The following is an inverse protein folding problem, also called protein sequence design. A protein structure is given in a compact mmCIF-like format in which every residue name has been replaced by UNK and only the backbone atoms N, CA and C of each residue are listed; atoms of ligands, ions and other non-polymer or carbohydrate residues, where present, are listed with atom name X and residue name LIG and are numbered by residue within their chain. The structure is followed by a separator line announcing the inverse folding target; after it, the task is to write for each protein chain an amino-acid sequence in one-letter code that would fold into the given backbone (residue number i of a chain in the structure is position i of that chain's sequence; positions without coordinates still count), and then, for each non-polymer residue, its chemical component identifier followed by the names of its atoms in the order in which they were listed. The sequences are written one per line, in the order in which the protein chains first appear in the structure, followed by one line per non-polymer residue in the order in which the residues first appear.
data_IF_682919764817
#
_entry.id   IF_682919764817
#
_cell.length_a   1.000
_cell.length_b   1.000
_cell.length_c   1.000
_cell.angle_alpha   90.00
_cell.angle_beta   90.00
_cell.angle_gamma   90.00
#
_symmetry.space_group_name_H-M   'P 1'
#
loop_
_entity.id
_entity.type
_entity.pdbx_description
1 polymer ?
#
# COMPACT_ATOMS: atom_id res chain seq x y z
N UNK A 1 -3.38 -11.79 8.22
CA UNK A 1 -3.46 -13.23 8.01
C UNK A 1 -4.44 -13.57 7.30
N UNK A 2 -5.84 -13.13 7.83
CA UNK A 2 -7.04 -13.10 7.09
C UNK A 2 -7.38 -13.20 4.99
N UNK A 3 -6.75 -11.84 4.79
CA UNK A 3 -6.44 -11.05 3.66
C UNK A 3 -5.22 -11.93 2.73
N UNK A 4 -4.40 -12.83 2.80
CA UNK A 4 -3.11 -13.82 2.61
C UNK A 4 -3.69 -14.58 2.50
N UNK A 5 -4.76 -15.18 3.25
CA UNK A 5 -5.43 -16.23 2.76
C UNK A 5 -6.73 -16.32 1.66
N UNK A 6 -7.31 -15.36 1.65
CA UNK A 6 -8.16 -14.88 0.81
C UNK A 6 -7.41 -14.44 -0.20
N UNK A 7 -6.34 -14.18 -0.70
CA UNK A 7 -5.78 -13.72 -2.02
C UNK A 7 -5.10 -14.67 -2.55
N UNK A 8 -4.16 -15.40 -1.57
CA UNK A 8 -3.60 -16.95 -1.99
C UNK A 8 -4.66 -17.76 -2.56
N UNK A 9 -5.93 -17.72 -2.68
CA UNK A 9 -7.13 -18.72 -2.71
C UNK A 9 -7.40 -17.88 -4.17
N UNK A 10 -7.57 -16.67 -4.33
CA UNK A 10 -7.97 -16.27 -5.21
C UNK A 10 -7.13 -16.20 -6.71
N UNK A 11 -5.74 -16.25 -6.28
CA UNK A 11 -4.53 -16.20 -7.24
C UNK A 11 -4.75 -17.83 -7.81
N UNK A 12 -4.55 -18.53 -6.96
CA UNK A 12 -4.69 -20.29 -7.40
C UNK A 12 -5.99 -20.37 -8.24
N UNK A 13 -7.21 -19.91 -8.52
CA UNK A 13 -8.15 -19.60 -8.80
C UNK A 13 -8.81 -18.79 -10.34
N UNK A 14 -7.56 -17.99 -10.70
CA UNK A 14 -7.70 -17.41 -11.76
C UNK A 14 -6.98 -18.06 -12.83
N UNK A 15 -6.60 -19.07 -12.68
CA UNK A 15 -5.72 -20.07 -13.86
C UNK A 15 -7.00 -20.64 -14.36
N UNK A 16 -8.51 -20.21 -14.16
CA UNK A 16 -9.43 -20.69 -14.70
C UNK A 16 -10.27 -19.69 -15.15
N UNK A 17 -10.12 -19.29 -16.78
CA UNK A 17 -10.65 -18.19 -17.18
C UNK A 17 -12.37 -17.91 -16.84
N UNK A 18 -12.71 -16.70 -16.85
CA UNK A 18 -13.75 -16.00 -16.97
C UNK A 18 -13.79 -14.59 -16.44
N UNK A 19 -13.33 -13.34 -16.42
CA UNK A 19 -13.43 -12.09 -15.99
C UNK A 19 -12.50 -11.08 -16.17
N UNK A 20 -11.72 -11.19 -17.10
CA UNK A 20 -10.28 -10.11 -17.26
C UNK A 20 -10.88 -8.51 -16.63
N UNK A 21 -11.63 -8.44 -16.79
CA UNK A 21 -11.86 -6.74 -16.15
C UNK A 21 -12.17 -6.39 -15.23
N UNK A 22 -12.96 -7.39 -14.34
CA UNK A 22 -13.41 -7.54 -13.06
C UNK A 22 -12.12 -8.19 -12.26
N UNK A 23 -11.24 -8.64 -12.37
CA UNK A 23 -10.26 -9.16 -12.55
C UNK A 23 -8.97 -7.94 -11.99
N UNK A 24 -9.11 -7.23 -12.88
CA UNK A 24 -7.68 -5.80 -12.85
C UNK A 24 -8.48 -4.65 -11.95
N UNK A 25 -9.61 -4.57 -11.96
CA UNK A 25 -10.70 -3.70 -10.81
C UNK A 25 -10.23 -4.01 -9.25
N UNK A 26 -10.34 -5.57 -8.94
CA UNK A 26 -10.12 -6.29 -8.07
C UNK A 26 -8.44 -5.71 -7.67
N UNK A 27 -8.23 -6.52 -8.10
CA UNK A 27 -6.18 -6.37 -8.01
C UNK A 27 -5.86 -5.25 -7.82
N UNK A 28 -6.59 -3.81 -8.74
CA UNK A 28 -6.53 -2.48 -8.02
C UNK A 28 -6.92 -2.20 -6.67
N UNK A 29 -8.17 -2.71 -6.03
CA UNK A 29 -8.80 -3.00 -4.88
C UNK A 29 -7.62 -3.17 -3.77
N UNK A 30 -7.24 -4.74 -3.77
CA UNK A 30 -6.35 -5.16 -3.25
C UNK A 30 -5.01 -4.78 -3.10
N UNK A 31 -4.75 -4.11 -3.71
CA UNK A 31 -3.27 -3.38 -4.23
C UNK A 31 -2.87 -1.98 -3.08
N UNK A 32 -4.23 -0.92 -3.55
CA UNK A 32 -4.53 -0.15 -2.62
C UNK A 32 -4.85 -0.52 -1.18
N UNK A 33 -5.29 -1.64 -0.92
CA UNK A 33 -5.44 -2.19 0.72
C UNK A 33 -4.57 -2.95 0.90
N UNK A 34 -3.31 -3.30 0.64
CA UNK A 34 -2.09 -3.53 0.87
C UNK A 34 -1.42 -2.48 0.96
N UNK A 35 -1.15 -1.60 0.86
CA UNK A 35 -0.36 0.16 0.41
C UNK A 35 -0.81 0.55 1.31
N UNK A 36 -2.23 0.66 2.01
CA UNK A 36 -2.63 1.17 3.12
C UNK A 36 -2.60 0.41 4.69
N UNK A 37 -2.40 -0.78 4.34
CA UNK A 37 -2.03 -1.74 5.53
C UNK A 37 -0.86 -1.52 5.80
N UNK A 38 0.09 -1.77 5.08
CA UNK A 38 1.57 -0.92 5.33
C UNK A 38 2.13 -0.08 5.67
N UNK A 39 1.24 1.16 5.37
CA UNK A 39 1.17 2.99 5.91
C UNK A 39 0.70 2.62 7.05
N UNK A 40 -0.12 2.03 7.43
CA UNK A 40 -0.80 1.87 8.97
C UNK A 40 0.04 1.30 9.99
N UNK A 41 1.32 -0.13 9.54
CA UNK A 41 1.74 -0.34 10.07
C UNK A 41 3.24 0.05 10.71
N UNK A 42 3.66 0.65 9.44
CA UNK A 42 4.96 1.69 9.65
C UNK A 42 4.86 3.17 10.94
N UNK A 43 3.00 3.47 10.70
CA UNK A 43 2.84 4.38 11.45
C UNK A 43 2.80 3.84 13.34
N UNK A 44 1.82 2.70 13.45
CA UNK A 44 1.63 1.77 14.39
C UNK A 44 3.17 1.58 15.05
N UNK A 45 4.17 0.85 14.50
CA UNK A 45 5.60 0.95 14.42
C UNK A 45 6.04 1.89 14.97
N UNK A 46 6.44 3.79 14.29
CA UNK A 46 6.65 4.62 14.99
C UNK A 46 6.24 5.25 16.50
N UNK A 47 4.59 4.72 16.33
CA UNK A 47 4.23 5.36 17.67
C UNK A 47 4.65 4.67 18.97
N UNK A 48 4.89 2.95 18.19
CA UNK A 48 5.47 2.20 19.55
C UNK A 48 6.74 2.47 20.12
N UNK A 49 7.81 3.45 18.82
CA UNK A 49 8.77 3.17 19.39
C UNK A 49 9.06 4.14 19.95
N UNK A 50 8.29 5.65 19.71
CA UNK A 50 8.67 6.84 20.07
C UNK A 50 7.93 6.82 21.52
N UNK A 51 6.97 6.33 22.20
CA UNK A 51 6.32 5.75 23.08
C UNK A 51 7.38 5.28 24.62
N UNK A 52 7.94 4.01 23.89
CA UNK A 52 8.63 3.04 24.77
C UNK A 52 9.96 4.43 25.10
N UNK A 53 10.63 4.61 23.75
CA UNK A 53 11.61 5.66 24.27
C UNK A 53 11.60 7.31 25.00
N UNK A 54 10.49 7.28 25.01
CA UNK A 54 9.60 8.17 26.44
C UNK A 54 9.55 8.06 27.40
N UNK A 55 9.26 6.71 27.78
CA UNK A 55 8.86 6.04 29.01
C UNK A 55 9.73 5.31 29.97
N UNK A 56 11.40 5.35 29.11
CA UNK A 56 12.17 4.21 29.66
C UNK A 56 11.80 3.01 29.87
N UNK A 57 10.80 2.37 29.12
CA UNK A 57 10.79 0.81 29.03
C UNK A 57 11.56 0.51 29.05
N UNK A 58 11.41 -0.93 29.03
CA UNK A 58 13.16 -2.06 28.84
C UNK A 58 13.20 -2.07 27.37
N UNK A 59 14.44 -2.28 27.00
CA UNK A 59 15.30 -2.47 25.78
C UNK A 59 14.18 -3.85 25.31
N UNK A 60 14.56 -5.04 25.65
CA UNK A 60 13.80 -6.05 24.95
C UNK A 60 12.79 -6.06 24.39
N UNK A 61 11.27 -5.53 25.62
CA UNK A 61 10.13 -5.76 24.93
C UNK A 61 9.94 -4.72 23.66
N UNK A 62 10.80 -3.85 23.62
CA UNK A 62 10.59 -2.98 22.62
C UNK A 62 11.06 -3.88 21.34
N UNK A 63 12.53 -4.59 21.41
CA UNK A 63 12.39 -5.34 20.61
C UNK A 63 12.19 -6.02 19.76
N UNK A 64 11.47 -7.12 20.59
CA UNK A 64 10.48 -7.94 20.38
C UNK A 64 9.31 -7.79 19.44
N UNK A 65 8.83 -6.40 20.06
CA UNK A 65 7.41 -5.47 19.21
C UNK A 65 7.59 -5.01 17.96
N UNK A 66 9.19 -4.41 18.11
CA UNK A 66 9.52 -4.35 16.50
C UNK A 66 9.97 -5.24 15.38
N UNK A 67 10.53 -6.22 16.22
CA UNK A 67 10.62 -7.70 15.55
C UNK A 67 9.39 -8.11 14.68
N UNK A 68 8.99 -8.36 15.56
CA UNK A 68 6.93 -8.55 15.25
C UNK A 68 6.84 -7.65 14.28
N UNK A 69 6.56 -6.34 14.11
CA UNK A 69 6.13 -5.78 13.30
C UNK A 69 7.18 -5.38 11.77
N UNK A 70 8.34 -5.75 12.01
CA UNK A 70 9.16 -5.82 10.74
C UNK A 70 8.60 -6.89 9.99
N UNK A 71 8.48 -7.66 10.78
CA UNK A 71 8.01 -9.24 9.70
C UNK A 71 6.65 -9.01 9.50
N UNK A 72 5.14 -8.70 9.65
CA UNK A 72 3.97 -8.59 9.42
C UNK A 72 4.26 -7.22 8.22
N UNK A 73 5.18 -6.47 8.07
CA UNK A 73 5.31 -5.20 6.91
C UNK A 73 6.11 -6.04 6.32
N UNK A 74 7.22 -6.78 6.06
CA UNK A 74 7.69 -7.98 5.06
C UNK A 74 6.73 -8.68 4.17
N UNK A 75 5.95 -9.51 4.83
CA UNK A 75 4.69 -10.33 4.53
C UNK A 75 4.06 -9.25 3.60
N UNK A 76 3.81 -7.79 3.66
CA UNK A 76 2.88 -7.48 3.31
C UNK A 76 3.49 -7.13 1.85
N UNK A 77 4.33 -6.62 1.66
CA UNK A 77 5.55 -6.48 1.04
C UNK A 77 5.34 -6.93 0.24
N UNK A 78 5.99 -8.34 0.24
CA UNK A 78 5.60 -9.50 -0.22
C UNK A 78 4.64 -9.82 -0.63
N UNK A 79 3.66 -9.72 -0.53
CA UNK A 79 2.11 -9.67 -1.27
C UNK A 79 1.77 -8.33 -2.35
N UNK A 80 2.61 -7.42 -1.62
CA UNK A 80 2.57 -6.28 -2.62
C UNK A 80 3.16 -6.52 -3.94
N UNK A 81 4.47 -7.21 -3.66
CA UNK A 81 5.07 -7.51 -4.56
C UNK A 81 4.43 -9.12 -6.00
N UNK A 82 4.04 -9.65 -5.27
CA UNK A 82 3.60 -10.94 -5.81
C UNK A 82 2.49 -10.55 -6.59
N UNK A 83 0.97 -9.48 -6.33
CA UNK A 83 0.23 -9.43 -6.80
C UNK A 83 0.23 -8.24 -7.84
N UNK A 84 1.59 -7.38 -7.92
CA UNK A 84 2.13 -6.19 -9.02
C UNK A 84 2.76 -7.53 -10.36
N UNK A 85 3.36 -8.22 -9.79
CA UNK A 85 3.94 -8.98 -10.71
C UNK A 85 2.89 -9.58 -11.76
N UNK A 86 1.95 -10.51 -11.49
CA UNK A 86 0.61 -10.80 -11.24
C UNK A 86 0.14 -10.08 -12.42
N UNK A 87 -0.32 -8.53 -12.21
CA UNK A 87 -1.12 -7.75 -12.95
C UNK A 87 0.06 -7.38 -14.19
N UNK A 88 1.30 -7.69 -14.05
CA UNK A 88 2.20 -7.71 -15.18
C UNK A 88 1.96 -8.82 -16.72
N UNK A 89 1.55 -10.27 -15.28
CA UNK A 89 1.47 -11.19 -16.69
C UNK A 89 0.12 -10.67 -17.54
N UNK A 90 -0.83 -10.23 -16.90
CA UNK A 90 -1.96 -9.87 -18.09
C UNK A 90 -1.88 -8.88 -19.16
N UNK A 91 -1.83 -10.03 -20.92
CA UNK A 91 -1.76 -8.98 -21.57
C UNK A 91 -2.39 -7.56 -21.78
N UNK A 92 -1.82 -6.63 -21.87
CA UNK A 92 -2.47 -5.36 -22.01
C UNK A 92 -3.26 -5.40 -23.21
N UNK A 93 -4.86 -5.30 -23.26
CA UNK A 93 -5.29 -5.11 -24.64
C UNK A 93 -5.92 -3.91 -23.83
N UNK A 94 -5.42 -2.47 -24.10
CA UNK A 94 -5.89 -1.47 -24.58
C UNK A 94 -5.94 -0.60 -23.29
N UNK A 95 -5.32 -0.08 -22.61
CA UNK A 95 -5.54 1.02 -21.70
C UNK A 95 -6.45 2.48 -22.94
N UNK A 96 -7.61 2.95 -22.32
CA UNK A 96 -8.11 4.00 -23.01
C UNK A 96 -6.53 5.08 -22.35
N UNK A 97 -5.53 5.32 -23.20
CA UNK A 97 -4.22 6.17 -22.82
C UNK A 97 -5.35 7.71 -23.31
N UNK A 98 -5.39 8.03 -21.97
CA UNK A 98 -5.50 9.84 -22.06
C UNK A 98 -3.45 10.08 -21.40
N UNK A 99 -2.65 9.74 -21.95
CA UNK A 99 -1.51 10.94 -22.06
C UNK A 99 -1.95 12.42 -22.22
N UNK A 100 -1.93 13.10 -21.27
CA UNK A 100 -1.21 14.12 -21.35
C UNK A 100 -1.06 14.95 -20.25
N UNK A 101 1.08 15.03 -20.13
CA UNK A 101 1.57 16.07 -19.46
C UNK A 101 0.92 16.72 -18.29
N UNK A 102 1.55 16.07 -16.67
CA UNK A 102 1.20 16.81 -15.93
C UNK A 102 1.97 16.96 -14.98
N UNK A 103 2.97 17.72 -14.62
CA UNK A 103 4.30 17.64 -13.58
C UNK A 103 3.72 17.32 -12.35
N UNK A 104 4.43 16.16 -11.73
CA UNK A 104 4.10 15.62 -10.37
C UNK A 104 4.20 16.64 -9.71
N UNK A 105 2.92 17.18 -9.32
CA UNK A 105 3.25 18.25 -7.74
C UNK A 105 2.99 17.38 -6.63
N UNK A 106 4.36 17.36 -5.70
CA UNK A 106 4.18 16.92 -4.76
C UNK A 106 3.73 17.72 -3.68
N UNK A 107 2.57 17.62 -2.64
CA UNK A 107 2.73 17.88 -0.90
C UNK A 107 3.78 17.66 -0.51
N UNK A 108 4.60 19.22 -0.20
CA UNK A 108 5.45 19.36 0.92
C UNK A 108 5.38 19.09 2.14
N UNK A 109 3.74 18.74 2.48
CA UNK A 109 3.96 18.49 4.15
C UNK A 109 3.73 17.09 4.42
N UNK A 110 3.13 16.27 3.00
CA UNK A 110 3.25 14.65 3.49
C UNK A 110 3.68 13.81 2.42
N UNK A 111 4.37 14.28 1.25
CA UNK A 111 4.94 13.50 -0.11
C UNK A 111 3.72 13.10 -0.87
N UNK A 112 2.57 13.37 -0.67
CA UNK A 112 1.85 12.40 -1.48
C UNK A 112 1.51 13.39 -2.90
N UNK A 113 1.25 12.79 -3.78
CA UNK A 113 0.90 13.07 -5.31
C UNK A 113 -0.64 14.44 -5.18
N UNK A 114 -0.46 15.49 -5.88
CA UNK A 114 -0.78 16.31 -5.56
C UNK A 114 -1.47 16.77 -7.90
N UNK A 115 -3.09 16.56 -7.27
CA UNK A 115 -3.90 17.02 -9.20
C UNK A 115 -3.41 18.67 -9.36
N UNK A 116 -2.82 18.97 -10.27
CA UNK A 116 -3.06 20.46 -11.11
C UNK A 116 -4.27 21.04 -10.11
N UNK A 117 -4.01 22.21 -9.66
CA UNK A 117 -5.04 23.09 -9.28
C UNK A 117 -5.61 22.81 -7.99
N UNK A 118 -5.37 21.69 -7.34
CA UNK A 118 -5.84 20.98 -6.11
C UNK A 118 -5.90 22.09 -4.65
N UNK A 119 -6.51 22.55 -4.14
CA UNK A 119 -6.73 23.80 -3.39
C UNK A 119 -6.36 23.03 -1.82
N UNK A 120 -6.55 21.71 -1.55
CA UNK A 120 -5.93 20.92 -0.54
C UNK A 120 -5.74 19.58 -0.85
N UNK A 121 -4.60 18.99 -0.21
CA UNK A 121 -4.39 18.09 -0.33
C UNK A 121 -5.10 16.73 0.14
N UNK A 122 -5.32 15.58 -0.99
CA UNK A 122 -6.48 14.66 -1.04
C UNK A 122 -5.95 13.52 0.12
N UNK A 123 -4.70 13.60 0.57
CA UNK A 123 -4.38 12.76 1.59
C UNK A 123 -4.19 13.12 2.69
N UNK A 124 -4.01 14.68 2.72
CA UNK A 124 -3.43 15.23 4.73
C UNK A 124 -4.49 16.47 4.99
N UNK A 125 -5.25 16.66 3.85
CA UNK A 125 -5.94 17.81 4.32
C UNK A 125 -5.07 19.67 4.10
N UNK A 126 -3.97 19.39 4.08
CA UNK A 126 -2.83 20.51 4.21
C UNK A 126 -3.17 21.43 2.82
N UNK A 127 -4.05 22.51 2.90
CA UNK A 127 -3.93 23.85 1.94
C UNK A 127 -2.83 23.92 0.82
N UNK A 128 -2.85 23.74 -0.25
CA UNK A 128 -1.94 24.23 -1.41
C UNK A 128 -1.59 25.35 -1.32
N UNK A 129 -0.84 26.55 -1.47
CA UNK A 129 -0.94 27.48 -1.87
C UNK A 129 -0.17 27.43 -3.38
#
# INVERSE_FOLDING_TARGET
MDLMNKFSKAINKASEKAGELTQQAKFKVDEQKLKNQISSKYKHLGEKIYFTKKENFSNEELMNAIDQHVEEIDLLMDALKQLSEEMAAIPEEKKPTVEEDIASLCCENCGADLVEGAAYCPSCGTKIE
#
